data_IF_152053981447
#
_entry.id   IF_152053981447
#
_cell.length_a   1.000
_cell.length_b   1.000
_cell.length_c   1.000
_cell.angle_alpha   90.00
_cell.angle_beta   90.00
_cell.angle_gamma   90.00
#
_symmetry.space_group_name_H-M   'P 1'
#
loop_
_entity.id
_entity.type
_entity.pdbx_description
1 polymer ?
#
# COMPACT_ATOMS: atom_id res chain seq x y z
N UNK A 1 -7.10 4.50 2.83
CA UNK A 1 -5.65 4.63 3.70
C UNK A 1 -5.62 3.51 4.11
N UNK A 2 -5.98 2.63 4.27
CA UNK A 2 -5.56 1.12 4.85
C UNK A 2 -3.78 0.72 3.92
N UNK A 3 -3.66 1.06 3.03
CA UNK A 3 -2.70 0.97 2.10
C UNK A 3 -0.98 2.00 2.25
N UNK A 4 -1.66 2.50 3.69
CA UNK A 4 -0.96 3.51 3.98
C UNK A 4 -0.20 3.23 5.17
N UNK A 5 -0.78 2.24 5.65
CA UNK A 5 -0.22 1.50 7.72
C UNK A 5 -0.13 0.15 7.37
N UNK A 6 0.72 -0.22 8.43
CA UNK A 6 0.71 -1.53 8.40
C UNK A 6 -0.39 -2.40 9.97
N UNK A 7 -0.86 -1.58 10.62
CA UNK A 7 -1.71 -2.13 11.68
C UNK A 7 -2.97 -2.78 11.77
N UNK A 8 -3.55 -2.65 10.13
CA UNK A 8 -4.57 -3.71 10.11
C UNK A 8 -4.04 -4.71 9.50
N UNK A 9 -3.11 -5.18 8.94
CA UNK A 9 -2.24 -6.51 8.63
C UNK A 9 -3.08 -7.50 9.34
N UNK A 10 -2.69 -7.35 10.86
CA UNK A 10 -2.97 -8.61 11.36
C UNK A 10 -4.52 -8.82 11.61
N UNK A 11 -4.75 -7.95 11.96
CA UNK A 11 -6.55 -8.60 12.08
C UNK A 11 -7.27 -8.44 11.02
N UNK A 12 -6.73 -7.81 9.76
CA UNK A 12 -7.41 -8.13 8.49
C UNK A 12 -6.86 -9.08 7.43
N UNK A 13 -5.68 -9.17 7.47
CA UNK A 13 -4.98 -11.00 7.12
C UNK A 13 -4.02 -11.21 7.68
N UNK A 14 -4.81 -12.43 8.72
CA UNK A 14 -3.68 -12.52 9.86
C UNK A 14 -3.63 -14.54 8.90
N UNK A 15 -4.46 -14.59 8.12
CA UNK A 15 -3.45 -16.22 7.49
C UNK A 15 -2.48 -15.90 6.15
N UNK A 16 -3.38 -14.57 5.25
CA UNK A 16 -2.87 -14.15 3.98
C UNK A 16 -1.34 -13.30 4.11
N UNK A 17 -1.19 -11.98 4.82
CA UNK A 17 -0.10 -11.26 4.54
C UNK A 17 0.53 -11.52 5.71
N UNK A 18 -0.22 -11.57 6.94
CA UNK A 18 0.17 -11.19 8.28
C UNK A 18 1.37 -12.44 8.83
N UNK A 19 1.59 -13.61 8.27
CA UNK A 19 2.61 -14.34 8.56
C UNK A 19 4.06 -13.82 7.54
N UNK A 20 3.74 -13.31 6.87
CA UNK A 20 4.94 -12.96 5.62
C UNK A 20 5.41 -11.52 5.83
N UNK A 21 4.84 -10.53 6.55
CA UNK A 21 4.99 -9.25 6.75
C UNK A 21 5.24 -9.15 8.32
N UNK A 22 5.44 -7.34 8.69
CA UNK A 22 4.90 -7.23 9.80
C UNK A 22 4.29 -5.80 9.97
N UNK A 23 3.04 -5.94 10.94
CA UNK A 23 2.02 -5.03 11.42
C UNK A 23 2.52 -3.48 12.12
N UNK A 24 3.47 -3.62 12.45
CA UNK A 24 3.91 -2.46 13.63
C UNK A 24 5.00 -1.94 12.98
N UNK A 25 5.71 -2.15 11.15
CA UNK A 25 7.29 -2.02 10.64
C UNK A 25 6.74 -1.49 9.76
N UNK A 26 7.03 0.16 9.87
CA UNK A 26 7.58 0.28 8.42
C UNK A 26 8.56 1.61 8.25
N UNK A 27 8.83 2.05 7.25
CA UNK A 27 9.59 3.72 7.29
C UNK A 27 8.62 4.20 5.85
N UNK A 28 8.59 5.83 6.60
CA UNK A 28 7.98 6.58 5.70
C UNK A 28 9.14 7.84 5.60
N UNK A 29 8.87 8.03 4.09
CA UNK A 29 9.60 9.20 3.74
C UNK A 29 8.61 10.31 3.18
N UNK A 30 8.23 12.00 2.86
CA UNK A 30 7.93 12.69 2.42
C UNK A 30 8.52 13.86 1.31
N UNK A 31 7.96 13.98 0.03
CA UNK A 31 8.22 14.78 -0.51
C UNK A 31 7.57 15.72 -0.80
N UNK A 32 7.47 16.44 -0.23
CA UNK A 32 6.40 17.74 -0.70
C UNK A 32 4.47 16.96 0.02
N UNK A 33 3.56 17.36 -0.87
CA UNK A 33 2.70 16.13 -0.20
C UNK A 33 2.31 14.98 -0.17
N UNK A 34 3.76 14.19 -1.50
CA UNK A 34 3.47 13.05 -1.91
C UNK A 34 4.30 11.86 -0.39
N UNK A 35 4.14 10.61 -0.79
CA UNK A 35 4.86 10.15 0.29
C UNK A 35 5.68 8.62 -0.01
N UNK A 36 6.48 7.87 0.26
CA UNK A 36 7.01 6.85 0.15
C UNK A 36 7.19 6.27 1.25
N UNK A 37 6.19 4.42 1.07
CA UNK A 37 6.46 3.66 2.64
C UNK A 37 6.83 2.52 2.01
N UNK A 38 7.74 2.36 3.21
CA UNK A 38 8.72 0.92 2.50
C UNK A 38 8.39 -0.31 3.93
N UNK A 39 7.31 -1.37 3.55
CA UNK A 39 7.11 -2.11 4.47
C UNK A 39 7.83 -3.07 4.01
N UNK A 40 8.62 -3.93 5.41
CA UNK A 40 9.42 -5.06 5.27
C UNK A 40 8.99 -6.08 5.62
N UNK A 41 9.58 -7.17 4.71
CA UNK A 41 9.11 -8.98 4.50
C UNK A 41 9.77 -8.93 6.21
N UNK A 42 9.52 -10.61 6.54
CA UNK A 42 9.90 -10.80 7.69
C UNK A 42 11.40 -11.67 7.42
N UNK A 43 11.26 -11.87 6.17
CA UNK A 43 12.27 -12.62 5.22
C UNK A 43 13.79 -11.20 4.99
N UNK A 44 13.50 -10.15 5.44
CA UNK A 44 14.51 -9.01 5.97
C UNK A 44 15.50 -9.69 6.80
N UNK A 45 15.22 -10.40 8.02
CA UNK A 45 16.28 -10.58 8.81
C UNK A 45 16.98 -11.62 8.45
N UNK A 46 17.31 -12.25 6.65
CA UNK A 46 18.20 -12.70 6.83
C UNK A 46 19.57 -11.71 5.96
N UNK A 47 19.33 -10.63 5.65
CA UNK A 47 20.12 -9.57 5.77
C UNK A 47 20.91 -9.06 6.35
N UNK A 48 20.67 -9.20 8.55
CA UNK A 48 21.40 -9.15 9.45
C UNK A 48 22.59 -9.77 9.50
N UNK A 49 22.73 -10.60 9.03
CA UNK A 49 24.05 -10.69 8.77
C UNK A 49 25.24 -10.97 7.40
N UNK A 50 24.04 -10.44 6.53
CA UNK A 50 25.12 -10.28 5.11
C UNK A 50 26.05 -8.85 5.27
N UNK A 51 27.02 -9.22 4.31
CA UNK A 51 27.81 -7.89 3.96
C UNK A 51 27.35 -7.06 3.52
N UNK A 52 28.06 -5.68 3.84
CA UNK A 52 27.14 -4.20 3.56
C UNK A 52 27.06 -4.26 1.73
N UNK A 53 28.21 -4.76 0.99
CA UNK A 53 28.49 -4.98 -0.01
C UNK A 53 27.55 -5.84 -1.24
N UNK A 54 26.61 -6.80 -0.52
CA UNK A 54 25.86 -7.85 -0.69
C UNK A 54 24.37 -7.17 -0.35
N UNK A 55 24.06 -6.21 0.36
CA UNK A 55 22.99 -5.87 0.93
C UNK A 55 21.89 -5.50 -0.19
N UNK A 56 20.64 -6.07 -0.29
CA UNK A 56 19.85 -5.95 -1.32
C UNK A 56 18.47 -6.01 -1.05
N UNK A 57 17.70 -5.06 -0.97
CA UNK A 57 16.08 -4.84 -0.56
C UNK A 57 15.27 -5.33 -1.72
N UNK A 58 15.95 -6.01 -2.85
CA UNK A 58 15.09 -6.27 -4.20
C UNK A 58 14.48 -7.72 -3.16
N UNK A 59 12.80 -8.23 -3.18
CA UNK A 59 12.02 -8.77 -2.71
C UNK A 59 12.34 -8.75 -1.30
N UNK A 60 12.52 -8.12 -0.80
CA UNK A 60 12.66 -8.26 0.73
C UNK A 60 11.46 -6.94 1.15
N UNK A 61 11.22 -6.10 0.69
CA UNK A 61 10.20 -4.99 0.96
C UNK A 61 9.36 -4.63 -0.55
N UNK A 62 8.28 -4.29 0.38
CA UNK A 62 7.05 -3.88 -0.27
C UNK A 62 7.50 -1.86 -0.21
N UNK A 63 7.21 -1.58 -1.59
CA UNK A 63 7.52 0.13 -1.90
C UNK A 63 6.26 0.52 -2.44
N UNK A 64 5.57 1.70 -1.46
CA UNK A 64 4.46 2.32 -2.00
C UNK A 64 4.62 3.56 -1.96
N UNK A 65 4.73 4.13 -3.07
CA UNK A 65 4.53 5.45 -3.63
C UNK A 65 3.17 6.14 -3.72
N UNK A 66 3.02 6.92 -2.23
CA UNK A 66 1.44 7.66 -2.52
C UNK A 66 2.21 9.31 -3.66
N UNK A 67 1.23 9.28 -4.51
CA UNK A 67 1.14 10.20 -5.46
C UNK A 67 -0.22 11.27 -5.05
N UNK A 68 -0.07 12.12 -4.02
CA UNK A 68 -1.00 13.03 -3.83
C UNK A 68 -2.01 13.73 -5.39
N UNK A 69 -3.29 13.40 -5.35
CA UNK A 69 -4.25 12.99 -3.62
C UNK A 69 -4.57 11.69 -3.95
N UNK A 70 -4.54 10.83 -4.80
CA UNK A 70 -5.80 9.99 -4.87
C UNK A 70 -4.66 8.39 -4.92
N UNK A 71 -3.55 8.88 -5.94
CA UNK A 71 -2.83 7.94 -6.30
C UNK A 71 -1.20 6.91 -6.04
N UNK A 72 -1.74 5.71 -5.87
CA UNK A 72 -0.24 4.71 -5.42
C UNK A 72 -0.10 4.03 -6.48
N UNK A 73 1.08 3.87 -6.52
CA UNK A 73 2.46 3.05 -7.29
C UNK A 73 2.96 1.68 -6.09
N UNK A 74 3.01 0.72 -6.12
CA UNK A 74 3.68 0.33 -5.04
C UNK A 74 4.41 -1.08 -6.36
N UNK A 75 5.56 -1.30 -5.85
CA UNK A 75 6.36 -2.58 -6.22
C UNK A 75 6.34 -3.26 -5.48
N UNK A 76 5.18 -4.39 -5.71
CA UNK A 76 5.12 -5.93 -5.31
C UNK A 76 6.07 -6.84 -5.41
N UNK A 77 6.15 -8.21 -5.29
CA UNK A 77 7.47 -8.71 -5.30
C UNK A 77 7.62 -9.18 -7.10
N UNK A 78 6.64 -9.01 -7.79
CA UNK A 78 6.57 -9.71 -8.92
C UNK A 78 5.66 -8.76 -9.92
N UNK A 79 5.05 -7.41 -10.22
CA UNK A 79 4.59 -7.00 -10.62
C UNK A 79 4.63 -5.11 -9.81
N UNK A 80 4.41 -4.14 -10.72
CA UNK A 80 3.74 -3.43 -10.30
C UNK A 80 2.09 -2.97 -10.04
N UNK A 81 1.92 -2.65 -9.13
CA UNK A 81 0.64 -2.39 -9.02
C UNK A 81 0.24 -0.71 -9.02
N UNK A 82 -0.45 -0.11 -9.88
CA UNK A 82 -0.69 1.26 -9.82
C UNK A 82 -2.58 1.79 -10.15
N UNK A 83 -2.83 2.34 -8.86
CA UNK A 83 -3.77 2.80 -8.63
C UNK A 83 -4.66 4.04 -8.16
N UNK A 84 -5.61 4.17 -8.73
CA UNK A 84 -6.02 5.70 -8.61
C UNK A 84 -7.66 5.54 -8.43
N UNK A 85 -7.77 6.57 -7.49
CA UNK A 85 -9.22 6.85 -7.16
C UNK A 85 -9.64 8.19 -7.76
N UNK A 86 -10.94 8.40 -7.90
CA UNK A 86 -11.53 9.52 -8.26
C UNK A 86 -13.02 9.43 -7.38
N UNK A 87 -12.97 10.44 -6.52
CA UNK A 87 -14.15 10.91 -5.72
C UNK A 87 -15.58 10.96 -7.01
N UNK A 88 -16.36 10.61 -6.27
CA UNK A 88 -17.87 11.03 -7.17
C UNK A 88 -18.60 11.49 -6.23
N UNK A 89 -18.68 11.14 -4.95
CA UNK A 89 -19.28 11.84 -3.90
C UNK A 89 -19.12 11.47 -2.70
N UNK A 90 -19.87 11.63 -1.52
CA UNK A 90 -19.17 11.33 -0.15
C UNK A 90 -19.51 9.84 0.33
N UNK A 91 -20.03 8.95 -0.48
CA UNK A 91 -20.55 7.45 -0.18
C UNK A 91 -19.99 6.67 -1.66
N UNK A 92 -19.52 7.16 -2.88
CA UNK A 92 -18.87 7.10 -4.15
C UNK A 92 -17.65 7.38 -4.69
N UNK A 93 -16.96 6.57 -4.70
CA UNK A 93 -15.43 6.63 -5.56
C UNK A 93 -15.49 5.49 -6.48
N UNK A 94 -14.68 6.38 -7.65
CA UNK A 94 -14.68 5.48 -8.77
C UNK A 94 -13.05 5.05 -8.75
N UNK A 95 -12.35 3.46 -8.94
CA UNK A 95 -11.48 3.16 -8.64
C UNK A 95 -10.55 2.07 -9.69
N UNK A 96 -9.53 2.68 -10.16
CA UNK A 96 -8.83 2.20 -11.25
C UNK A 96 -7.55 1.08 -10.56
N UNK A 97 -7.00 0.37 -11.13
CA UNK A 97 -6.50 -0.11 -11.10
C UNK A 97 -5.52 -1.32 -11.75
N UNK A 98 -4.36 -1.00 -12.33
CA UNK A 98 -3.35 -1.48 -13.30
C UNK A 98 -2.24 -2.50 -12.82
N UNK A 99 -2.15 -3.68 -13.29
CA UNK A 99 -0.70 -4.27 -13.23
C UNK A 99 0.07 -4.42 -14.31
N UNK A 100 1.03 -4.12 -13.90
CA UNK A 100 2.50 -3.62 -15.14
C UNK A 100 3.51 -4.59 -14.10
N UNK A 101 4.06 -5.60 -15.44
CA UNK A 101 5.08 -6.58 -15.53
C UNK A 101 6.64 -5.55 -14.99
N UNK A 102 7.43 -6.58 -13.78
CA UNK A 102 8.60 -6.15 -13.72
C UNK A 102 9.20 -5.62 -14.68
N UNK A 103 10.30 -4.51 -15.11
CA UNK A 103 11.45 -4.23 -16.02
C UNK A 103 12.46 -5.57 -15.65
N UNK A 104 12.67 -6.30 -16.94
CA UNK A 104 13.91 -6.98 -17.28
C UNK A 104 15.06 -6.46 -17.41
N UNK A 105 16.24 -6.85 -16.67
CA UNK A 105 17.23 -6.63 -17.23
C UNK A 105 17.99 -6.66 -18.19
N UNK A 106 18.34 -5.39 -18.98
CA UNK A 106 18.87 -5.01 -20.03
C UNK A 106 17.27 -4.58 -21.06
N UNK A 107 16.38 -4.35 -20.33
CA UNK A 107 15.11 -4.07 -21.44
C UNK A 107 14.46 -5.07 -22.23
N UNK A 108 14.72 -6.24 -21.93
CA UNK A 108 14.39 -7.89 -22.34
C UNK A 108 12.80 -7.87 -22.38
N UNK A 109 12.48 -8.36 -23.23
CA UNK A 109 10.69 -8.62 -22.80
C UNK A 109 10.47 -9.89 -22.23
N UNK A 110 9.71 -9.76 -20.91
CA UNK A 110 9.80 -10.85 -20.04
C UNK A 110 8.98 -12.07 -20.86
N UNK A 111 9.77 -13.34 -20.40
CA UNK A 111 9.57 -14.67 -20.30
C UNK A 111 7.81 -14.72 -20.46
N UNK A 112 7.08 -16.09 -21.18
CA UNK A 112 5.95 -16.62 -20.62
C UNK A 112 5.73 -17.22 -19.16
N UNK A 113 7.25 -17.79 -18.61
CA UNK A 113 6.64 -17.98 -17.48
C UNK A 113 7.56 -16.97 -16.30
N UNK A 114 7.54 -15.56 -16.69
CA UNK A 114 7.93 -14.35 -16.14
C UNK A 114 6.28 -13.65 -16.15
N UNK A 115 5.40 -13.75 -17.33
CA UNK A 115 4.06 -13.18 -17.36
C UNK A 115 3.25 -14.42 -16.39
N UNK A 116 3.39 -15.73 -16.52
CA UNK A 116 2.78 -16.78 -15.96
C UNK A 116 2.93 -16.31 -14.01
N UNK A 117 4.15 -16.25 -13.58
CA UNK A 117 4.43 -15.70 -12.00
C UNK A 117 3.31 -14.82 -11.32
N UNK A 118 3.86 -13.46 -12.81
CA UNK A 118 2.90 -12.18 -12.13
C UNK A 118 1.54 -12.78 -12.24
N UNK A 119 0.98 -13.12 -13.18
CA UNK A 119 -0.60 -13.34 -13.73
C UNK A 119 -0.86 -14.14 -11.98
N UNK A 120 0.01 -14.84 -11.53
CA UNK A 120 -0.37 -16.05 -10.28
C UNK A 120 -0.10 -14.82 -9.43
N UNK A 121 0.91 -13.73 -9.04
CA UNK A 121 0.78 -12.86 -7.59
C UNK A 121 -0.33 -12.03 -7.60
N UNK A 122 -0.48 -11.45 -8.87
CA UNK A 122 -1.58 -10.23 -9.39
C UNK A 122 -2.92 -11.26 -8.91
N UNK A 123 -3.43 -12.43 -9.30
CA UNK A 123 -4.77 -13.21 -8.43
C UNK A 123 -4.90 -13.12 -7.49
N UNK A 124 -3.39 -13.66 -6.35
CA UNK A 124 -3.62 -14.01 -5.09
C UNK A 124 -4.15 -12.42 -4.41
N UNK A 125 -3.60 -11.47 -4.69
CA UNK A 125 -3.42 -10.15 -4.10
C UNK A 125 -4.64 -9.48 -4.42
N UNK A 126 -5.42 -9.56 -5.85
CA UNK A 126 -6.48 -9.10 -5.99
C UNK A 126 -7.95 -9.74 -4.85
N UNK A 127 -7.41 -11.39 -5.14
CA UNK A 127 -9.27 -12.14 -4.04
C UNK A 127 -8.26 -11.49 -2.66
N UNK A 128 -7.40 -11.43 -2.61
CA UNK A 128 -7.30 -10.89 -1.00
C UNK A 128 -7.94 -9.74 -0.69
N UNK A 129 -7.40 -8.64 -1.13
CA UNK A 129 -7.34 -7.16 -1.50
C UNK A 129 -9.50 -6.80 -1.55
N UNK A 130 -10.05 -7.82 -2.38
CA UNK A 130 -11.48 -7.69 -2.31
C UNK A 130 -11.91 -8.38 -1.94
N UNK A 131 -11.66 -9.16 -1.23
CA UNK A 131 -12.46 -10.24 0.00
C UNK A 131 -12.23 -9.76 1.52
N UNK A 132 -10.91 -9.25 1.76
CA UNK A 132 -10.92 -8.73 3.14
C UNK A 132 -10.53 -6.87 3.37
N UNK A 133 -10.14 -6.27 2.75
CA UNK A 133 -9.80 -4.95 2.40
C UNK A 133 -11.05 -4.46 2.17
N UNK A 134 -12.36 -4.44 1.18
CA UNK A 134 -12.97 -4.07 0.75
C UNK A 134 -14.56 -4.29 1.50
N UNK A 135 -14.34 -5.26 2.36
CA UNK A 135 -15.74 -5.51 3.57
C UNK A 135 -14.94 -4.72 4.68
N UNK A 136 -13.58 -4.79 5.08
CA UNK A 136 -13.40 -3.55 6.11
C UNK A 136 -13.78 -2.51 5.70
N UNK A 137 -13.61 -1.64 4.44
CA UNK A 137 -13.85 -0.73 4.10
C UNK A 137 -15.15 0.26 4.09
N UNK A 138 -16.11 -1.15 3.98
CA UNK A 138 -17.76 -1.37 3.65
C UNK A 138 -17.75 -0.62 5.55
N UNK A 139 -17.45 -1.49 6.67
CA UNK A 139 -17.98 -1.48 7.46
C UNK A 139 -17.35 -0.19 8.13
N UNK A 140 -16.00 0.49 7.77
CA UNK A 140 -15.97 1.91 8.16
C UNK A 140 -16.58 2.75 7.43
N UNK A 141 -17.05 2.72 6.27
CA UNK A 141 -17.94 3.73 5.71
C UNK A 141 -19.62 3.67 6.36
N UNK A 142 -19.85 2.66 6.46
CA UNK A 142 -21.55 2.80 7.38
C UNK A 142 -20.92 3.10 8.46
N UNK A 143 -19.97 3.16 9.46
CA UNK A 143 -19.64 3.57 10.54
C UNK A 143 -19.24 5.01 10.71
N UNK A 144 -18.67 5.63 9.74
CA UNK A 144 -18.48 7.19 9.73
C UNK A 144 -19.48 7.87 9.75
N UNK A 145 -21.03 7.51 9.04
CA UNK A 145 -22.17 8.26 8.94
C UNK A 145 -22.64 8.13 10.31
N UNK A 146 -22.25 7.12 11.26
CA UNK A 146 -22.74 7.48 12.83
C UNK A 146 -22.74 8.32 13.53
N UNK A 147 -21.72 9.28 13.24
CA UNK A 147 -20.89 10.35 14.34
C UNK A 147 -20.31 10.10 15.49
N UNK A 148 -20.32 8.53 15.81
CA UNK A 148 -19.95 7.90 17.13
C UNK A 148 -18.12 8.58 17.82
N UNK A 149 -17.73 8.81 16.66
CA UNK A 149 -16.48 9.57 16.26
C UNK A 149 -16.39 10.47 16.29
N UNK A 150 -15.53 11.70 17.23
CA UNK A 150 -15.49 13.37 16.32
C UNK A 150 -13.92 13.01 16.26
N UNK A 151 -13.24 12.26 16.53
CA UNK A 151 -11.75 12.65 15.75
C UNK A 151 -11.40 11.12 15.77
N UNK A 152 -9.73 11.14 14.92
CA UNK A 152 -8.96 9.64 14.72
C UNK A 152 -8.09 10.11 15.37
N UNK A 153 -7.70 9.06 15.76
CA UNK A 153 -6.18 8.48 16.85
C UNK A 153 -5.11 8.00 16.15
N UNK A 154 -4.51 8.42 15.37
CA UNK A 154 -3.32 7.85 14.50
C UNK A 154 -1.88 7.25 15.49
N UNK A 155 -1.85 6.08 15.12
CA UNK A 155 -0.66 5.49 16.32
C UNK A 155 1.05 6.13 15.25
N UNK A 156 1.76 5.34 15.87
CA UNK A 156 3.56 5.80 15.44
C UNK A 156 3.40 5.16 14.48
N UNK A 157 3.00 4.07 13.19
CA UNK A 157 3.14 3.88 12.29
C UNK A 157 2.04 4.71 11.30
N UNK A 158 1.05 4.78 11.33
CA UNK A 158 0.18 5.73 10.18
C UNK A 158 0.89 7.30 9.92
N UNK A 159 1.94 7.52 10.22
CA UNK A 159 2.40 8.76 9.91
C UNK A 159 2.06 9.03 8.50
N UNK A 160 1.92 8.41 7.31
CA UNK A 160 1.85 8.67 6.08
C UNK A 160 0.44 8.60 5.91
N UNK A 161 -0.52 8.37 6.90
CA UNK A 161 -2.01 8.99 6.78
C UNK A 161 -2.24 9.87 7.47
N UNK A 162 -1.69 10.46 8.53
CA UNK A 162 -1.79 11.74 9.25
C UNK A 162 -0.95 13.19 8.10
N UNK A 163 0.06 12.60 7.39
CA UNK A 163 0.73 13.23 6.34
C UNK A 163 -0.03 13.63 5.20
N UNK A 164 -1.19 12.66 4.61
CA UNK A 164 -2.15 12.64 3.75
C UNK A 164 -3.24 13.92 4.07
N UNK A 165 -3.91 13.54 5.40
CA UNK A 165 -4.83 14.58 5.70
C UNK A 165 -4.21 16.00 6.17
N UNK A 166 -3.06 16.27 6.83
CA UNK A 166 -2.48 17.34 6.58
C UNK A 166 -2.54 18.34 5.27
N UNK A 167 -2.26 17.40 4.59
CA UNK A 167 -2.42 17.94 3.08
C UNK A 167 -3.57 18.48 2.40
N UNK A 168 -4.39 17.17 2.98
CA UNK A 168 -5.88 17.01 2.20
C UNK A 168 -6.42 18.37 2.65
N UNK A 169 -6.47 19.05 3.93
CA UNK A 169 -6.85 19.89 4.62
C UNK A 169 -6.46 21.12 3.78
N UNK A 170 -4.99 21.29 3.80
CA UNK A 170 -4.42 22.51 3.10
C UNK A 170 -5.00 23.09 1.71
N UNK A 171 -4.94 21.88 0.97
CA UNK A 171 -5.32 21.76 -0.10
C UNK A 171 -6.49 22.39 -0.27
N UNK A 172 -7.50 21.72 0.48
CA UNK A 172 -8.93 22.63 0.48
C UNK A 172 -9.41 23.69 0.96
N UNK A 173 -8.53 24.32 1.83
CA UNK A 173 -8.38 25.63 2.46
C UNK A 173 -8.18 26.80 1.34
N UNK A 174 -7.39 26.17 0.29
CA UNK A 174 -6.65 27.09 -0.57
C UNK A 174 -7.52 27.23 -2.02
N UNK A 175 -9.05 26.38 -1.93
CA UNK A 175 -10.24 26.32 -2.82
C UNK A 175 -11.03 27.22 -1.98
N UNK A 176 -11.11 27.94 -0.97
CA UNK A 176 -12.16 28.44 -0.79
C UNK A 176 -11.24 29.97 -0.11
#
# INVERSE_FOLDING_TARGET
EGALEGYHIKPTHPETFYPYGYDNLNVVETQGPNSRICYPFRRIEKLREAPRENLSLNRMVTLLNRIFPFTTVTRLSQHYDVNFAEPESPTRTRYFSYKLTMPMPGGVAPTEEDLARAKKDVAFLSETGKKEDTEVALKIQAAIGSGANSHYTFGRFESAIAHLHRNLARYLELLH
#
